data_IF_371587557671
#
_entry.id   IF_371587557671
#
_cell.length_a   1.000
_cell.length_b   1.000
_cell.length_c   1.000
_cell.angle_alpha   90.00
_cell.angle_beta   90.00
_cell.angle_gamma   90.00
#
_symmetry.space_group_name_H-M   'P 1'
#
loop_
_entity.id
_entity.type
_entity.pdbx_description
1 polymer ?
#
# COMPACT_ATOMS: atom_id res chain seq x y z
N UNK A 1 -8.72 -0.60 22.27
CA UNK A 1 -7.91 0.19 21.14
C UNK A 1 -8.51 -0.87 20.16
N UNK A 2 -9.01 -0.28 19.01
CA UNK A 2 -9.56 -1.11 17.93
C UNK A 2 -7.90 -0.70 17.14
N UNK A 3 -7.76 -2.01 16.27
CA UNK A 3 -6.60 -2.01 15.14
C UNK A 3 -6.91 -1.81 13.96
N UNK A 4 -6.60 -0.38 12.81
CA UNK A 4 -7.09 -0.34 11.71
C UNK A 4 -6.21 -0.80 10.74
N UNK A 5 -6.77 -1.48 10.08
CA UNK A 5 -5.88 -1.60 8.36
C UNK A 5 -5.54 0.11 7.58
N UNK A 6 -4.14 -0.16 7.23
CA UNK A 6 -4.26 0.96 6.74
C UNK A 6 -4.48 1.02 4.80
N UNK A 7 -4.68 -0.35 4.55
CA UNK A 7 -5.48 -0.38 2.87
C UNK A 7 -6.52 0.57 2.70
N UNK A 8 -6.91 1.12 1.55
CA UNK A 8 -7.81 1.74 1.40
C UNK A 8 -9.55 0.84 1.65
N UNK A 9 -10.47 1.50 2.29
CA UNK A 9 -11.56 0.72 2.32
C UNK A 9 -11.57 -0.85 2.62
N UNK A 10 -10.59 -1.09 3.25
CA UNK A 10 -10.08 -2.69 4.26
C UNK A 10 -11.43 -2.63 5.27
N UNK A 11 -11.95 -3.43 5.59
CA UNK A 11 -12.70 -3.54 6.42
C UNK A 11 -12.29 -3.99 7.55
N UNK A 12 -12.38 -3.28 9.30
CA UNK A 12 -11.66 -3.50 10.19
C UNK A 12 -13.23 -4.75 11.41
N UNK A 13 -14.14 -4.69 10.37
CA UNK A 13 -15.02 -5.22 11.32
C UNK A 13 -15.41 -7.05 11.43
N UNK A 14 -14.09 -7.47 10.80
CA UNK A 14 -13.81 -8.88 11.12
C UNK A 14 -13.33 -9.23 12.29
N UNK A 15 -13.71 -10.42 13.22
CA UNK A 15 -13.04 -10.74 14.16
C UNK A 15 -12.23 -11.26 14.09
N UNK A 16 -10.58 -11.88 14.48
CA UNK A 16 -9.85 -12.55 13.98
C UNK A 16 -8.74 -12.29 13.18
N UNK A 17 -8.62 -11.05 12.72
CA UNK A 17 -7.49 -10.50 11.68
C UNK A 17 -6.27 -10.84 13.08
N UNK A 18 -5.64 -10.90 12.65
CA UNK A 18 -3.76 -10.44 12.58
C UNK A 18 -3.31 -9.19 11.90
N UNK A 19 -2.86 -8.32 12.94
CA UNK A 19 -2.50 -6.89 12.17
C UNK A 19 -0.78 -6.91 12.47
N UNK A 20 -0.12 -6.71 11.21
CA UNK A 20 1.30 -6.81 10.87
C UNK A 20 1.86 -4.85 11.10
N UNK A 21 3.01 -4.83 11.51
CA UNK A 21 3.01 -3.49 11.58
C UNK A 21 3.69 -2.93 10.22
N UNK A 22 3.90 -1.56 9.74
CA UNK A 22 4.97 -0.74 9.00
C UNK A 22 6.41 -1.79 9.28
N UNK A 23 7.51 -2.17 8.12
CA UNK A 23 8.34 -2.94 8.66
C UNK A 23 9.53 -1.62 9.11
N UNK A 24 10.06 -1.93 10.53
CA UNK A 24 11.01 -0.92 10.75
C UNK A 24 12.34 -1.48 9.82
N UNK A 25 13.23 -0.58 10.14
CA UNK A 25 14.24 -0.27 9.35
C UNK A 25 15.32 -1.29 10.49
N UNK A 26 15.85 -2.42 10.10
CA UNK A 26 16.63 -3.43 11.19
C UNK A 26 18.35 -3.29 11.04
N UNK A 27 18.46 -1.92 11.80
CA UNK A 27 19.60 -1.29 12.34
C UNK A 27 20.99 -2.88 12.86
N UNK A 28 20.30 -3.10 13.45
CA UNK A 28 21.30 -4.81 14.13
C UNK A 28 20.84 -5.77 13.61
N UNK A 29 20.65 -6.07 11.84
CA UNK A 29 20.70 -7.65 10.97
C UNK A 29 21.71 -6.88 9.88
N UNK A 30 23.13 -6.10 10.94
CA UNK A 30 24.15 -6.09 9.97
C UNK A 30 23.88 -5.06 8.65
N UNK A 31 24.59 -4.86 7.72
CA UNK A 31 23.88 -3.55 6.13
C UNK A 31 23.20 -4.21 5.40
N UNK A 32 23.43 -5.77 5.09
CA UNK A 32 21.73 -6.72 4.32
C UNK A 32 20.57 -6.01 5.29
N UNK A 33 20.56 -6.62 6.30
CA UNK A 33 19.35 -6.16 6.93
C UNK A 33 18.69 -4.89 6.82
N UNK A 34 19.66 -4.16 7.00
CA UNK A 34 19.40 -2.65 7.08
C UNK A 34 18.95 -1.93 5.46
N UNK A 35 19.53 -2.98 4.59
CA UNK A 35 19.13 -2.52 2.82
C UNK A 35 17.87 -3.12 3.00
N UNK A 36 17.61 -4.26 2.82
CA UNK A 36 16.74 -4.90 2.77
C UNK A 36 15.36 -4.61 3.37
N UNK A 37 15.82 -4.18 4.57
CA UNK A 37 14.29 -3.45 5.61
C UNK A 37 14.05 -2.49 5.29
N UNK A 38 15.01 -1.01 4.57
CA UNK A 38 14.39 -0.28 3.66
C UNK A 38 13.82 -0.33 2.62
N UNK A 39 14.12 -1.19 1.81
CA UNK A 39 13.59 -1.49 0.61
C UNK A 39 12.07 -1.87 1.32
N UNK A 40 12.10 -3.21 1.82
CA UNK A 40 10.57 -3.73 2.11
C UNK A 40 9.79 -2.52 2.74
N UNK A 41 10.42 -1.70 3.70
CA UNK A 41 9.77 -0.78 4.03
C UNK A 41 8.96 0.20 2.88
N UNK A 42 9.93 0.59 1.91
CA UNK A 42 9.38 1.66 0.97
C UNK A 42 8.44 0.84 -0.03
N UNK A 43 8.50 -0.35 -0.24
CA UNK A 43 7.59 -1.37 -1.19
C UNK A 43 6.50 -1.53 -0.12
N UNK A 44 6.25 -1.64 0.81
CA UNK A 44 4.56 -1.70 1.54
C UNK A 44 4.21 -0.10 1.71
N UNK A 45 5.08 1.08 1.58
CA UNK A 45 4.61 2.08 1.72
C UNK A 45 4.01 2.49 0.06
N UNK A 46 4.60 2.29 -1.00
CA UNK A 46 3.79 2.27 -2.36
C UNK A 46 2.97 1.13 -2.44
N UNK A 47 2.57 0.06 -2.18
CA UNK A 47 1.81 -0.65 -2.04
C UNK A 47 0.44 -0.22 -1.14
N UNK A 48 0.79 0.30 -0.21
CA UNK A 48 -0.65 1.05 0.68
C UNK A 48 -1.07 2.48 -0.29
N UNK A 49 -0.23 2.83 -1.19
CA UNK A 49 -0.73 4.10 -1.92
C UNK A 49 -1.31 5.17 -1.26
N UNK A 50 -1.33 5.53 -0.07
CA UNK A 50 -2.29 6.29 0.06
C UNK A 50 -1.75 7.96 0.22
N UNK A 51 -2.60 8.94 -0.28
CA UNK A 51 -1.90 9.96 -0.90
C UNK A 51 -2.47 10.86 0.50
N UNK A 52 -1.62 11.75 0.76
CA UNK A 52 -1.45 12.80 1.99
C UNK A 52 -0.55 12.46 2.90
N UNK A 53 -1.07 12.05 4.04
CA UNK A 53 0.48 11.49 4.70
C UNK A 53 1.02 10.70 5.10
N UNK A 54 2.48 10.44 4.92
CA UNK A 54 3.11 9.17 5.12
C UNK A 54 2.93 8.43 5.96
N UNK A 55 2.69 6.83 6.13
CA UNK A 55 2.30 6.14 7.07
C UNK A 55 3.32 6.35 7.94
N UNK A 56 3.07 6.84 9.28
CA UNK A 56 3.31 6.36 10.47
C UNK A 56 4.07 5.05 10.81
N UNK A 57 4.92 4.45 10.74
CA UNK A 57 5.35 3.06 11.24
C UNK A 57 4.52 2.68 12.45
N UNK A 58 4.39 3.30 13.82
CA UNK A 58 3.76 2.83 14.87
C UNK A 58 2.10 2.90 14.32
N UNK A 59 1.47 3.30 13.94
CA UNK A 59 -0.08 3.01 13.68
C UNK A 59 -0.48 2.73 12.24
N UNK A 60 0.62 2.59 11.36
CA UNK A 60 0.46 1.99 10.15
C UNK A 60 0.25 0.60 9.91
N UNK A 61 -0.81 -0.01 10.59
CA UNK A 61 -0.65 -1.71 10.28
C UNK A 61 -1.90 -2.10 9.61
N UNK A 62 -1.77 -3.53 8.68
CA UNK A 62 -1.92 -4.13 7.55
C UNK A 62 -2.99 -5.40 8.31
N UNK A 63 -3.53 -5.68 7.89
CA UNK A 63 -4.41 -6.66 8.67
C UNK A 63 -3.86 -7.87 7.65
N UNK A 64 -3.92 -9.19 7.97
CA UNK A 64 -4.13 -10.37 7.34
C UNK A 64 -4.15 -10.79 5.73
N UNK A 65 -5.34 -10.72 5.50
CA UNK A 65 -5.78 -10.33 4.19
C UNK A 65 -5.04 -10.16 3.16
N UNK A 66 -4.23 -8.63 3.49
CA UNK A 66 -3.61 -8.67 1.98
C UNK A 66 -2.60 -9.48 1.95
N UNK A 67 -1.92 -10.55 2.80
CA UNK A 67 -1.07 -11.27 2.25
C UNK A 67 -1.67 -12.63 1.89
N UNK A 68 -1.31 -13.77 1.28
CA UNK A 68 -1.76 -15.10 0.57
C UNK A 68 -1.70 -16.00 2.08
N UNK A 69 -0.07 -15.99 2.06
CA UNK A 69 -0.40 -16.90 3.41
C UNK A 69 -1.15 -15.93 4.95
N UNK A 70 -1.77 -15.17 4.31
CA UNK A 70 -2.04 -14.41 6.08
C UNK A 70 -0.86 -13.76 6.93
N UNK A 71 0.06 -13.73 6.07
CA UNK A 71 1.31 -12.53 7.12
C UNK A 71 2.53 -12.38 6.13
N UNK A 72 3.02 -11.76 6.30
CA UNK A 72 4.47 -11.44 5.54
C UNK A 72 5.91 -12.25 5.91
N UNK A 73 6.02 -12.23 4.86
CA UNK A 73 7.42 -13.38 4.81
C UNK A 73 8.46 -12.99 5.63
N UNK A 74 9.42 -13.92 5.89
CA UNK A 74 11.09 -13.48 5.90
C UNK A 74 11.67 -11.93 5.63
N UNK A 75 11.95 -11.28 6.34
CA UNK A 75 13.16 -10.37 5.86
C UNK A 75 13.92 -10.43 4.58
N UNK A 76 14.28 -12.10 4.75
CA UNK A 76 15.50 -12.04 3.79
C UNK A 76 15.13 -13.16 2.60
N UNK A 77 13.48 -13.50 2.28
CA UNK A 77 12.79 -13.73 1.50
C UNK A 77 12.18 -12.73 0.77
N UNK A 78 13.41 -12.38 -0.07
CA UNK A 78 12.33 -11.10 -0.86
C UNK A 78 11.51 -11.42 -2.21
N UNK A 79 11.81 -12.83 -2.83
CA UNK A 79 11.62 -13.22 -4.03
C UNK A 79 9.89 -13.85 -3.47
N UNK A 80 9.59 -14.07 -1.89
CA UNK A 80 8.34 -14.69 -1.61
C UNK A 80 7.02 -13.44 -1.99
N UNK A 81 6.15 -13.71 -2.53
CA UNK A 81 4.85 -13.03 -2.69
C UNK A 81 4.01 -12.09 -1.55
N UNK A 82 4.41 -13.07 0.04
CA UNK A 82 4.08 -12.16 0.86
C UNK A 82 5.44 -11.27 1.39
N UNK A 83 6.56 -10.68 0.53
CA UNK A 83 7.30 -10.59 1.19
C UNK A 83 6.98 -8.71 1.12
N UNK A 84 5.73 -8.49 0.89
CA UNK A 84 5.29 -7.40 0.26
C UNK A 84 3.26 -7.54 0.47
N UNK A 85 2.64 -6.98 0.79
CA UNK A 85 1.00 -6.96 0.82
C UNK A 85 0.55 -6.92 -0.14
N UNK A 86 0.32 -7.61 -1.20
CA UNK A 86 -0.59 -7.66 -2.67
C UNK A 86 -2.15 -8.24 -3.00
N UNK A 87 -2.53 -8.59 -1.92
CA UNK A 87 -4.07 -9.04 -2.31
C UNK A 87 -5.13 -7.87 -1.56
N UNK A 88 -5.75 -7.81 -2.52
CA UNK A 88 -7.38 -6.76 -1.69
C UNK A 88 -6.88 -4.92 -1.84
N UNK A 89 -5.31 -5.01 -2.26
CA UNK A 89 -4.82 -3.34 -2.46
C UNK A 89 -5.53 -2.34 -2.81
N UNK A 90 -6.52 -2.31 -2.85
CA UNK A 90 -7.67 -1.83 -3.37
C UNK A 90 -7.28 0.37 -3.55
N UNK A 91 -6.29 0.55 -4.81
CA UNK A 91 -6.39 2.08 -4.75
C UNK A 91 -7.31 2.91 -5.36
N UNK A 92 -7.64 4.43 -4.90
CA UNK A 92 -8.41 4.87 -5.62
C UNK A 92 -8.47 5.19 -7.11
N UNK A 93 -8.95 4.82 -7.56
CA UNK A 93 -8.94 5.12 -9.41
C UNK A 93 -9.87 6.35 -9.20
N UNK A 94 -7.94 7.50 -9.54
CA UNK A 94 -9.15 8.46 -10.07
C UNK A 94 -9.38 8.52 -11.89
N UNK A 95 -10.60 9.04 -11.61
CA UNK A 95 -10.95 8.83 -13.08
C UNK A 95 -10.30 10.71 -13.96
N UNK A 96 -9.51 10.70 -14.48
CA UNK A 96 -9.44 11.58 -15.59
C UNK A 96 -10.45 11.95 -16.20
N UNK A 97 -11.35 12.95 -16.03
CA UNK A 97 -12.34 13.55 -16.71
C UNK A 97 -12.05 14.25 -17.78
N UNK A 98 -11.66 13.65 -18.98
CA UNK A 98 -10.92 14.39 -19.92
C UNK A 98 -11.87 15.56 -20.58
N UNK A 99 -11.85 16.84 -20.14
CA UNK A 99 -12.68 17.79 -20.60
C UNK A 99 -12.71 17.94 -22.06
N UNK A 100 -13.99 17.73 -22.56
CA UNK A 100 -13.59 17.65 -24.20
C UNK A 100 -14.15 19.42 -24.67
N UNK A 101 -13.33 20.15 -24.93
CA UNK A 101 -13.20 21.45 -25.70
C UNK A 101 -13.81 21.24 -26.82
N UNK A 102 -15.30 21.67 -27.15
CA UNK A 102 -16.07 21.27 -28.58
C UNK A 102 -15.43 22.56 -29.11
N UNK A 103 -14.78 22.18 -30.23
CA UNK A 103 -14.27 23.27 -31.28
C UNK A 103 -15.06 22.92 -32.61
N UNK A 104 -16.28 23.71 -32.23
CA UNK A 104 -17.22 23.92 -32.82
C UNK A 104 -16.91 25.06 -34.34
N UNK A 105 -16.57 24.42 -35.19
CA UNK A 105 -16.16 25.04 -36.44
C UNK A 105 -17.00 25.95 -37.05
N UNK A 106 -16.49 27.49 -36.34
CA UNK A 106 -17.61 28.90 -37.17
C UNK A 106 -16.90 28.87 -38.54
N UNK A 107 -17.55 28.01 -39.44
CA UNK A 107 -17.34 28.21 -40.98
C UNK A 107 -18.48 29.55 -41.35
N UNK A 108 -17.67 30.32 -41.15
CA UNK A 108 -18.82 31.60 -42.01
C UNK A 108 -18.87 31.03 -43.77
N UNK A 109 -20.08 31.37 -44.32
CA UNK A 109 -19.85 31.27 -45.32
C UNK A 109 -21.34 32.11 -45.50
N UNK A 110 -21.07 33.27 -46.85
CA UNK A 110 -21.94 34.40 -46.97
C UNK A 110 -22.62 35.39 -46.26
#
# INVERSE_FOLDING_TARGET
MVNFCAVFKCSNREKGKSFFRLPKVACNQGDDGKILSKERRQKWINAINRVGNYPDILHTLICSYNFITGKPASLFSQNDPDWVPSLNMRHKKFKFEVEKDTYDTKIVHC
#
